data_IF_850661737745
#
_entry.id   IF_850661737745
#
_cell.length_a   1.000
_cell.length_b   1.000
_cell.length_c   1.000
_cell.angle_alpha   90.00
_cell.angle_beta   90.00
_cell.angle_gamma   90.00
#
_symmetry.space_group_name_H-M   'P 1'
#
loop_
_entity.id
_entity.type
_entity.pdbx_description
1 polymer ?
#
# COMPACT_ATOMS: atom_id res chain seq x y z
N UNK A 1 -8.17 -1.38 10.64
CA UNK A 1 -9.84 -2.14 9.81
C UNK A 1 -9.25 -2.90 8.97
N UNK A 2 -9.85 -4.22 8.17
CA UNK A 2 -9.49 -5.19 7.90
C UNK A 2 -10.58 -4.89 6.16
N UNK A 3 -9.97 -5.00 5.19
CA UNK A 3 -10.58 -4.53 3.76
C UNK A 3 -10.25 -6.04 3.08
N UNK A 4 -11.66 -6.09 2.01
CA UNK A 4 -12.27 -7.25 1.32
C UNK A 4 -12.02 -6.63 0.42
N UNK A 5 -11.94 -7.45 -1.12
CA UNK A 5 -12.03 -7.30 -2.40
C UNK A 5 -13.60 -7.59 -2.64
N UNK A 6 -14.11 -6.41 -3.17
CA UNK A 6 -15.55 -6.60 -3.75
C UNK A 6 -15.74 -7.24 -5.29
N UNK A 7 -14.51 -8.20 -5.83
CA UNK A 7 -14.77 -8.63 -6.70
C UNK A 7 -14.45 -10.26 -6.88
N UNK A 8 -14.00 -10.71 -5.63
CA UNK A 8 -13.51 -11.84 -5.18
C UNK A 8 -13.86 -12.17 -3.44
N UNK A 9 -14.01 -11.34 -3.01
CA UNK A 9 -14.01 -11.58 -1.51
C UNK A 9 -12.92 -11.66 -0.78
N UNK A 10 -12.01 -11.85 -1.38
CA UNK A 10 -10.60 -11.98 -0.28
C UNK A 10 -10.13 -10.50 0.05
N UNK A 11 -9.26 -10.71 0.66
CA UNK A 11 -8.63 -9.65 2.12
C UNK A 11 -7.84 -8.78 1.00
N UNK A 12 -8.08 -7.75 1.32
CA UNK A 12 -6.91 -6.52 0.34
C UNK A 12 -5.97 -6.35 1.57
N UNK A 13 -4.57 -6.51 0.93
CA UNK A 13 -2.97 -6.06 1.58
C UNK A 13 -2.64 -4.87 1.00
N UNK A 14 -1.98 -4.08 1.91
CA UNK A 14 -1.23 -2.91 1.62
C UNK A 14 0.04 -2.87 0.43
N UNK A 15 -0.25 -2.96 -0.62
CA UNK A 15 1.16 -2.71 -1.72
C UNK A 15 2.11 -1.51 -0.96
N UNK A 16 3.67 -2.37 -1.22
CA UNK A 16 4.80 -2.02 -0.99
C UNK A 16 5.62 -0.95 -2.06
N UNK A 17 4.58 -1.37 -2.92
CA UNK A 17 5.98 -1.33 -4.30
C UNK A 17 5.74 0.01 -4.84
N UNK A 18 4.11 0.75 -4.41
CA UNK A 18 3.85 1.74 -5.21
C UNK A 18 4.17 2.81 -4.00
N UNK A 19 5.13 4.48 -4.70
CA UNK A 19 4.49 5.23 -3.79
C UNK A 19 3.16 5.71 -3.77
N UNK A 20 1.94 5.33 -4.14
CA UNK A 20 1.00 5.65 -4.03
C UNK A 20 0.15 4.46 -2.68
N UNK A 21 -0.32 4.89 -2.05
CA UNK A 21 -1.21 4.42 -1.04
C UNK A 21 -2.41 3.52 -1.14
N UNK A 22 -1.80 2.06 -2.03
CA UNK A 22 -2.83 1.71 -2.46
C UNK A 22 -2.83 0.38 -2.00
N UNK A 23 -4.33 -0.41 -1.80
CA UNK A 23 -4.40 -2.05 -1.57
C UNK A 23 -4.36 -3.16 -2.35
N UNK A 24 -3.66 -3.92 -2.69
CA UNK A 24 -3.52 -4.87 -3.58
C UNK A 24 -4.67 -5.77 -3.42
N UNK A 25 -5.42 -6.86 -4.01
CA UNK A 25 -5.84 -8.49 -3.82
C UNK A 25 -4.83 -9.13 -4.16
N UNK A 26 -4.57 -9.99 -3.97
CA UNK A 26 -3.88 -11.16 -3.87
C UNK A 26 -4.08 -12.17 -4.84
N UNK A 27 -5.57 -12.59 -5.10
CA UNK A 27 -6.47 -13.26 -5.63
C UNK A 27 -6.80 -12.64 -7.52
N UNK A 28 -7.18 -11.85 -7.24
CA UNK A 28 -7.61 -10.87 -8.34
C UNK A 28 -7.28 -9.90 -9.40
N UNK A 29 -5.80 -9.72 -8.17
CA UNK A 29 -5.04 -8.61 -8.51
C UNK A 29 -5.62 -7.12 -8.94
N UNK A 30 -6.73 -7.16 -8.23
CA UNK A 30 -7.45 -5.57 -7.98
C UNK A 30 -6.82 -4.99 -7.01
N UNK A 31 -7.17 -3.65 -7.60
CA UNK A 31 -6.27 -2.43 -6.97
C UNK A 31 -7.31 -1.38 -6.49
N UNK A 32 -7.35 -1.18 -5.36
CA UNK A 32 -8.19 0.06 -4.54
C UNK A 32 -6.97 0.56 -3.83
N UNK A 33 -7.68 2.18 -4.13
CA UNK A 33 -6.74 3.63 -3.32
C UNK A 33 -7.60 3.83 -1.54
N UNK A 34 -6.38 3.45 -0.93
CA UNK A 34 -7.03 3.82 0.35
C UNK A 34 -7.37 5.33 0.50
N UNK A 35 -8.69 5.80 0.50
CA UNK A 35 -9.28 7.31 0.56
C UNK A 35 -8.97 7.75 2.31
N UNK A 36 -9.25 8.84 2.20
CA UNK A 36 -9.39 9.39 3.51
C UNK A 36 -9.36 8.97 4.89
N UNK A 37 -10.96 8.43 4.57
CA UNK A 37 -11.83 7.63 5.45
C UNK A 37 -11.11 6.29 6.29
N UNK A 38 -10.35 6.07 5.19
CA UNK A 38 -9.10 5.30 5.72
C UNK A 38 -7.92 5.33 6.04
N UNK A 39 -7.54 6.25 5.59
CA UNK A 39 -6.00 6.76 6.46
C UNK A 39 -5.80 6.43 8.09
N UNK A 40 -6.87 6.83 8.78
CA UNK A 40 -6.90 6.97 10.03
C UNK A 40 -6.88 4.80 11.06
N UNK A 41 -6.32 4.22 9.78
CA UNK A 41 -6.60 2.76 9.78
C UNK A 41 -4.93 2.28 9.76
N UNK A 42 -4.37 3.09 9.21
CA UNK A 42 -3.02 2.42 8.83
C UNK A 42 -2.06 3.52 9.05
N UNK A 43 -1.18 3.14 9.19
CA UNK A 43 0.50 3.95 9.43
C UNK A 43 1.16 3.63 8.52
N UNK A 44 1.91 5.06 7.65
CA UNK A 44 2.63 4.92 6.64
C UNK A 44 4.02 5.53 7.23
N UNK A 45 5.21 5.21 6.10
CA UNK A 45 6.23 5.31 6.70
C UNK A 45 6.80 5.68 5.09
N UNK A 46 7.63 6.37 5.26
CA UNK A 46 8.25 7.20 4.18
C UNK A 46 10.05 6.69 4.61
N UNK A 47 10.95 6.16 3.54
CA UNK A 47 12.09 5.51 3.83
C UNK A 47 13.14 6.53 2.55
N UNK A 48 13.74 6.82 3.16
CA UNK A 48 14.82 7.98 2.15
C UNK A 48 15.71 7.39 2.39
N UNK A 49 16.03 6.76 1.60
CA UNK A 49 17.12 5.85 0.80
C UNK A 49 18.59 7.37 0.88
N UNK A 50 19.51 7.64 1.84
CA UNK A 50 20.95 8.22 1.98
C UNK A 50 21.60 7.48 1.63
N UNK A 51 21.61 7.43 -0.24
CA UNK A 51 22.90 6.73 -1.33
C UNK A 51 24.19 7.49 -0.62
N UNK A 52 25.25 7.20 0.24
CA UNK A 52 26.37 7.28 0.36
C UNK A 52 26.69 7.78 -0.57
N UNK A 53 27.06 9.02 -1.23
CA UNK A 53 28.11 9.47 -1.94
C UNK A 53 29.39 9.14 -1.69
N UNK A 54 29.51 7.88 -3.13
CA UNK A 54 31.01 7.53 -3.44
C UNK A 54 32.04 8.92 -3.50
N UNK A 55 32.80 9.40 -2.59
CA UNK A 55 33.70 10.03 -2.62
C UNK A 55 35.06 9.82 -3.56
N UNK A 56 35.10 9.62 -4.66
CA UNK A 56 36.18 9.46 -5.70
C UNK A 56 37.60 10.50 -4.99
#
# INVERSE_FOLDING_TARGET
MLEFCEKCGSMLRPSKDSEDRILICTLCNNVVEISEEMEGSYIFHEEIDHQEEIKI
#
